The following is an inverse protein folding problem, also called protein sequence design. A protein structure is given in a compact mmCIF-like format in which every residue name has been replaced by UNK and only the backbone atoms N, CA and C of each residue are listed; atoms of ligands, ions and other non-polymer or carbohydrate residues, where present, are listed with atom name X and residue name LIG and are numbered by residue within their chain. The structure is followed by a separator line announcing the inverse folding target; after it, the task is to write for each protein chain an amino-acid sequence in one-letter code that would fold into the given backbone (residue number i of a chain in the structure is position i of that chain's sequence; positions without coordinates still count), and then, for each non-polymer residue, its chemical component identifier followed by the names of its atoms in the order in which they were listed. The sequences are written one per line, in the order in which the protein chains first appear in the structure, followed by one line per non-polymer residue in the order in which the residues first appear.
data_IF_233772947755
#
_entry.id   IF_233772947755
#
_cell.length_a   1.000
_cell.length_b   1.000
_cell.length_c   1.000
_cell.angle_alpha   90.00
_cell.angle_beta   90.00
_cell.angle_gamma   90.00
#
_symmetry.space_group_name_H-M   'P 1'
#
loop_
_entity.id
_entity.type
_entity.pdbx_description
1 polymer ?
#
# COMPACT_ATOMS: atom_id res chain seq x y z
N UNK A 1 -22.02 41.02 -92.68
CA UNK A 1 -21.29 38.85 -93.11
C UNK A 1 -19.78 39.28 -93.40
N UNK A 2 -19.20 38.76 -92.69
CA UNK A 2 -17.56 38.49 -93.47
C UNK A 2 -17.41 37.30 -94.34
N UNK A 3 -16.59 37.99 -95.50
CA UNK A 3 -15.70 36.89 -95.98
C UNK A 3 -14.12 36.69 -96.13
N UNK A 4 -14.10 35.66 -95.91
CA UNK A 4 -12.21 35.77 -96.03
C UNK A 4 -12.05 34.50 -97.66
N UNK A 5 -10.89 34.62 -98.19
CA UNK A 5 -10.37 34.22 -98.99
C UNK A 5 -9.53 33.85 -99.05
N UNK A 6 -9.54 32.10 -99.15
CA UNK A 6 -8.37 31.15 -98.36
C UNK A 6 -7.55 30.85 -100.23
N UNK A 7 -6.50 30.18 -99.83
CA UNK A 7 -5.69 29.69 -100.97
C UNK A 7 -5.05 28.60 -100.47
N UNK A 8 -5.86 27.69 -100.76
CA UNK A 8 -5.06 25.92 -100.79
C UNK A 8 -4.96 24.96 -101.68
N UNK A 9 -4.02 24.32 -101.74
CA UNK A 9 -2.92 23.71 -103.45
C UNK A 9 -3.48 24.66 -104.22
N UNK A 10 -3.14 26.15 -104.13
CA UNK A 10 -2.80 26.48 -105.55
C UNK A 10 -4.35 27.66 -105.95
N UNK A 11 -5.63 27.01 -105.30
CA UNK A 11 -6.94 27.72 -105.92
C UNK A 11 -7.47 28.41 -104.86
N UNK A 12 -8.38 29.34 -105.06
CA UNK A 12 -8.25 30.63 -104.16
C UNK A 12 -10.01 30.43 -103.99
N UNK A 13 -10.62 30.07 -102.44
CA UNK A 13 -11.37 29.56 -102.15
C UNK A 13 -12.09 30.95 -101.12
N UNK A 14 -13.52 31.46 -101.21
CA UNK A 14 -14.42 32.53 -100.46
C UNK A 14 -15.19 31.69 -99.42
N UNK A 15 -14.88 31.63 -98.47
CA UNK A 15 -15.81 31.52 -96.88
C UNK A 15 -16.40 32.56 -96.25
N UNK A 16 -17.88 32.12 -95.82
CA UNK A 16 -17.99 33.06 -95.40
C UNK A 16 -18.04 32.87 -93.85
N UNK A 17 -17.39 34.05 -93.05
CA UNK A 17 -17.37 34.01 -91.71
C UNK A 17 -18.31 34.83 -90.43
N UNK A 18 -18.32 34.22 -89.30
CA UNK A 18 -18.74 35.44 -87.95
C UNK A 18 -17.98 36.69 -89.00
N UNK A 19 -18.29 37.97 -88.09
CA UNK A 19 -17.05 38.71 -87.83
C UNK A 19 -16.68 38.97 -86.59
N UNK A 20 -15.46 39.35 -86.54
CA UNK A 20 -14.09 38.61 -85.94
C UNK A 20 -13.44 37.57 -85.52
N UNK A 21 -14.26 36.59 -86.53
CA UNK A 21 -13.38 35.05 -86.92
C UNK A 21 -12.49 35.20 -88.07
N UNK A 22 -11.79 36.71 -88.27
CA UNK A 22 -11.22 36.37 -89.95
C UNK A 22 -10.15 35.81 -89.62
N UNK A 23 -9.29 36.16 -88.71
CA UNK A 23 -7.97 36.15 -88.45
C UNK A 23 -8.26 34.01 -88.01
N UNK A 24 -9.05 33.79 -87.18
CA UNK A 24 -8.89 31.95 -86.82
C UNK A 24 -9.22 31.50 -88.61
N UNK A 25 -9.99 31.58 -89.17
CA UNK A 25 -10.42 31.29 -90.49
C UNK A 25 -9.26 31.18 -91.13
N UNK A 26 -8.66 32.29 -91.60
CA UNK A 26 -7.58 32.36 -92.51
C UNK A 26 -6.12 31.35 -91.55
N UNK A 27 -6.16 31.63 -90.14
CA UNK A 27 -4.70 30.68 -89.56
C UNK A 27 -5.42 28.85 -90.20
N UNK A 28 -6.78 28.42 -89.64
CA UNK A 28 -7.19 27.02 -90.80
C UNK A 28 -6.78 26.77 -91.78
N UNK A 29 -6.95 27.77 -92.58
CA UNK A 29 -6.84 27.59 -94.01
C UNK A 29 -5.75 27.48 -94.37
N UNK A 30 -4.63 28.02 -93.97
CA UNK A 30 -3.14 28.56 -93.73
C UNK A 30 -2.30 26.52 -93.20
N UNK A 31 -3.42 25.65 -91.89
CA UNK A 31 -3.10 25.02 -91.43
C UNK A 31 -3.30 23.65 -92.40
N UNK A 32 -4.60 23.66 -93.54
CA UNK A 32 -4.89 22.92 -94.15
C UNK A 32 -3.96 22.91 -95.62
N UNK A 33 -3.72 24.32 -95.72
CA UNK A 33 -2.63 24.37 -96.90
C UNK A 33 -1.04 23.75 -96.56
N UNK A 34 -0.97 24.04 -95.66
CA UNK A 34 0.95 23.42 -95.22
C UNK A 34 0.26 22.00 -94.97
N UNK A 35 -0.32 21.24 -94.34
CA UNK A 35 -0.66 19.96 -94.61
C UNK A 35 -0.82 19.37 -96.12
N UNK A 36 -1.90 20.05 -96.88
CA UNK A 36 -1.70 19.68 -98.58
C UNK A 36 -0.69 19.45 -98.85
N UNK A 37 0.04 20.78 -98.68
CA UNK A 37 1.73 20.53 -99.30
C UNK A 37 2.50 19.67 -98.52
N UNK A 38 2.43 18.98 -97.60
CA UNK A 38 3.46 17.67 -96.95
C UNK A 38 3.17 16.41 -97.47
N UNK A 39 1.79 16.29 -98.39
CA UNK A 39 1.45 14.97 -98.77
C UNK A 39 2.77 14.72 -100.05
N UNK A 40 2.74 15.65 -100.76
CA UNK A 40 3.65 15.62 -102.00
C UNK A 40 2.98 15.75 -103.33
N UNK A 41 3.90 15.79 -104.48
CA UNK A 41 3.10 15.47 -106.21
C UNK A 41 3.31 14.04 -106.43
N UNK A 42 2.22 13.19 -105.47
CA UNK A 42 2.08 11.85 -105.99
C UNK A 42 1.58 11.99 -107.78
N UNK A 43 2.42 11.59 -108.45
CA UNK A 43 2.22 11.36 -109.59
C UNK A 43 1.06 10.24 -109.60
N UNK A 44 -0.25 11.23 -110.61
CA UNK A 44 -1.59 10.52 -110.45
C UNK A 44 -2.47 10.66 -109.18
N UNK A 45 -2.32 11.96 -108.41
CA UNK A 45 -3.32 12.92 -107.00
C UNK A 45 -4.21 13.78 -107.55
N UNK A 46 -5.19 13.59 -107.82
CA UNK A 46 -6.39 14.84 -108.19
C UNK A 46 -6.01 16.02 -106.97
N UNK A 47 -6.52 16.94 -107.13
CA UNK A 47 -6.73 18.10 -106.19
C UNK A 47 -7.48 17.92 -104.99
N UNK A 48 -8.99 17.45 -105.38
CA UNK A 48 -10.04 16.95 -104.21
C UNK A 48 -9.39 15.92 -103.60
N UNK A 49 -8.22 14.93 -104.39
CA UNK A 49 -8.21 14.31 -103.39
C UNK A 49 -7.08 14.63 -102.14
N UNK A 50 -5.98 15.22 -102.88
CA UNK A 50 -4.91 15.90 -102.21
C UNK A 50 -5.74 16.88 -100.77
N UNK A 51 -6.63 17.73 -100.77
CA UNK A 51 -7.62 18.03 -99.48
C UNK A 51 -8.10 17.22 -98.98
N UNK A 52 -8.85 16.17 -99.48
CA UNK A 52 -9.49 15.30 -98.80
C UNK A 52 -8.40 14.45 -97.86
N UNK A 53 -7.17 14.21 -98.60
CA UNK A 53 -6.05 13.50 -97.34
C UNK A 53 -5.83 14.48 -96.23
N UNK A 54 -5.35 15.69 -96.56
CA UNK A 54 -4.97 16.70 -96.01
C UNK A 54 -5.59 17.09 -94.84
N UNK A 55 -7.46 17.12 -94.93
CA UNK A 55 -8.25 17.11 -93.79
C UNK A 55 -8.51 16.14 -93.11
N UNK A 56 -8.04 14.48 -93.42
CA UNK A 56 -8.44 12.95 -92.62
C UNK A 56 -7.13 13.28 -92.39
N UNK A 57 -5.86 14.02 -91.68
CA UNK A 57 -4.65 13.45 -91.01
C UNK A 57 -4.67 14.86 -90.19
N UNK A 58 -5.46 16.07 -90.71
CA UNK A 58 -5.66 17.16 -89.41
C UNK A 58 -6.83 16.00 -88.29
N UNK A 59 -7.61 16.17 -89.00
CA UNK A 59 -9.09 15.02 -88.41
C UNK A 59 -8.06 14.19 -87.60
N UNK A 60 -7.42 13.21 -87.93
CA UNK A 60 -6.65 12.24 -87.32
C UNK A 60 -5.72 12.84 -86.28
N UNK A 61 -4.98 13.94 -86.34
CA UNK A 61 -4.12 14.85 -85.32
C UNK A 61 -5.39 15.17 -84.28
N UNK A 62 -6.23 15.83 -84.43
CA UNK A 62 -7.05 16.20 -83.30
C UNK A 62 -7.82 15.30 -82.73
N UNK A 63 -8.30 13.67 -82.98
CA UNK A 63 -8.55 12.88 -82.79
C UNK A 63 -7.69 12.67 -81.36
N UNK A 64 -6.68 12.33 -82.26
CA UNK A 64 -5.13 11.88 -81.03
C UNK A 64 -5.38 12.49 -79.55
N UNK A 65 -5.31 14.05 -80.13
CA UNK A 65 -4.82 15.01 -79.18
C UNK A 65 -6.12 15.26 -78.33
N UNK A 66 -7.30 14.88 -79.18
CA UNK A 66 -8.59 14.73 -78.26
C UNK A 66 -8.49 13.62 -77.11
N UNK A 67 -7.88 12.34 -77.35
CA UNK A 67 -7.91 11.13 -76.40
C UNK A 67 -6.77 11.42 -76.05
N UNK A 68 -5.64 11.86 -76.25
CA UNK A 68 -4.72 11.73 -74.90
C UNK A 68 -4.99 12.92 -74.01
N UNK A 69 -5.46 14.00 -74.15
CA UNK A 69 -6.01 14.95 -73.24
C UNK A 69 -7.56 14.67 -72.83
N UNK A 70 -8.47 13.91 -73.27
CA UNK A 70 -9.17 12.84 -72.53
C UNK A 70 -8.39 12.00 -71.53
N UNK A 71 -7.12 10.71 -71.95
CA UNK A 71 -6.31 10.41 -71.05
C UNK A 71 -6.18 11.30 -69.61
N UNK A 72 -5.23 11.74 -69.99
CA UNK A 72 -4.45 12.77 -69.45
C UNK A 72 -5.29 13.32 -68.06
N UNK A 73 -6.73 13.69 -67.95
CA UNK A 73 -7.13 14.48 -67.71
C UNK A 73 -7.92 13.40 -66.75
N UNK A 74 -8.59 11.82 -67.74
CA UNK A 74 -9.02 10.57 -66.14
C UNK A 74 -7.56 10.23 -64.99
N UNK A 75 -6.56 10.77 -65.91
CA UNK A 75 -4.98 10.51 -64.63
C UNK A 75 -4.94 11.40 -63.65
N UNK A 76 -5.28 13.05 -64.25
CA UNK A 76 -5.65 13.73 -63.33
C UNK A 76 -6.64 13.71 -62.06
N UNK A 77 -7.79 13.37 -62.60
CA UNK A 77 -9.17 12.86 -61.80
C UNK A 77 -8.70 11.88 -61.23
N UNK A 78 -8.06 10.65 -61.06
CA UNK A 78 -7.74 9.87 -60.09
C UNK A 78 -6.71 10.23 -59.51
N UNK A 79 -5.03 10.66 -60.20
CA UNK A 79 -4.51 11.08 -58.84
C UNK A 79 -5.06 12.02 -57.61
N UNK A 80 -6.25 13.16 -58.40
CA UNK A 80 -6.67 14.13 -57.37
C UNK A 80 -7.78 13.38 -56.30
N UNK A 81 -8.42 12.41 -56.81
CA UNK A 81 -8.86 11.49 -55.84
C UNK A 81 -8.12 11.08 -54.83
N UNK A 82 -7.03 10.08 -55.51
CA UNK A 82 -6.71 9.23 -54.12
C UNK A 82 -5.77 10.46 -53.40
N UNK A 83 -5.06 11.89 -53.46
CA UNK A 83 -4.77 12.57 -52.68
C UNK A 83 -5.83 12.94 -51.90
N UNK A 84 -7.19 13.53 -52.09
CA UNK A 84 -8.12 13.62 -51.29
C UNK A 84 -8.17 12.70 -50.10
N UNK A 85 -8.10 11.49 -50.85
CA UNK A 85 -8.32 10.23 -49.68
C UNK A 85 -7.69 9.88 -49.03
N UNK A 86 -5.86 10.28 -49.38
CA UNK A 86 -5.04 10.23 -48.54
C UNK A 86 -4.63 11.62 -47.44
N UNK A 87 -5.30 12.67 -47.73
CA UNK A 87 -5.64 14.09 -47.11
C UNK A 87 -6.98 13.63 -45.92
N UNK A 88 -7.67 13.12 -46.29
CA UNK A 88 -8.98 12.70 -45.04
C UNK A 88 -8.66 11.56 -44.74
N UNK A 89 -7.62 10.60 -44.51
CA UNK A 89 -7.02 9.89 -44.10
C UNK A 89 -6.05 10.32 -43.12
N UNK A 90 -4.80 11.06 -43.29
CA UNK A 90 -4.58 12.07 -42.85
C UNK A 90 -4.59 12.80 -41.94
N UNK A 91 -6.02 13.60 -41.63
CA UNK A 91 -6.93 14.28 -40.96
C UNK A 91 -7.52 13.48 -39.62
N UNK A 92 -8.04 12.02 -40.00
CA UNK A 92 -8.75 11.44 -39.50
C UNK A 92 -7.09 10.41 -38.23
N UNK A 93 -6.08 10.20 -38.54
CA UNK A 93 -5.10 10.11 -37.95
C UNK A 93 -4.84 10.79 -36.79
N UNK A 94 -4.88 12.12 -37.63
CA UNK A 94 -5.09 13.59 -36.12
C UNK A 94 -5.78 13.37 -35.43
N UNK A 95 -6.93 13.65 -35.48
CA UNK A 95 -7.77 13.84 -34.66
C UNK A 95 -8.19 12.38 -33.81
N UNK A 96 -7.63 11.31 -33.88
CA UNK A 96 -6.95 10.15 -33.22
C UNK A 96 -5.95 10.28 -32.25
N UNK A 97 -4.97 10.77 -32.80
CA UNK A 97 -4.01 11.18 -31.64
C UNK A 97 -4.49 12.31 -30.99
N UNK A 98 -5.13 13.28 -30.93
CA UNK A 98 -5.81 14.22 -29.72
C UNK A 98 -6.66 13.43 -29.49
N UNK A 99 -7.52 12.29 -29.31
CA UNK A 99 -7.96 11.61 -28.72
C UNK A 99 -7.27 10.85 -27.62
N UNK A 100 -6.30 10.26 -28.45
CA UNK A 100 -5.28 9.11 -27.50
C UNK A 100 -4.29 10.51 -26.16
N UNK A 101 -4.53 12.19 -26.96
CA UNK A 101 -3.72 12.68 -25.74
C UNK A 101 -4.18 12.77 -24.41
N UNK A 102 -5.48 13.49 -24.94
CA UNK A 102 -6.48 13.51 -24.14
C UNK A 102 -6.62 12.39 -22.89
N UNK A 103 -6.56 10.72 -23.43
CA UNK A 103 -6.31 9.79 -22.46
C UNK A 103 -5.24 9.72 -22.06
N UNK A 104 -4.23 10.11 -22.22
CA UNK A 104 -3.31 10.55 -21.51
C UNK A 104 -2.92 10.94 -20.54
N UNK A 105 -3.39 12.25 -20.80
CA UNK A 105 -3.26 13.46 -19.59
C UNK A 105 -4.86 12.65 -18.72
N UNK A 106 -5.70 12.16 -19.00
CA UNK A 106 -6.81 12.14 -17.87
C UNK A 106 -5.92 11.03 -17.17
N UNK A 107 -5.50 9.87 -17.70
CA UNK A 107 -4.49 8.52 -16.94
C UNK A 107 -3.57 9.09 -16.29
N UNK A 108 -3.20 10.71 -16.24
CA UNK A 108 -1.65 11.01 -15.92
C UNK A 108 -2.19 11.29 -14.22
N UNK A 109 -3.55 12.01 -14.95
CA UNK A 109 -3.88 12.78 -13.28
C UNK A 109 -4.34 11.83 -12.42
N UNK A 110 -5.16 10.54 -12.92
CA UNK A 110 -5.62 9.08 -12.18
C UNK A 110 -4.39 8.73 -11.35
N UNK A 111 -3.19 8.52 -12.47
CA UNK A 111 -1.75 8.27 -11.41
C UNK A 111 -1.41 9.18 -10.35
N UNK A 112 -1.11 10.41 -10.70
CA UNK A 112 -1.33 11.51 -9.47
C UNK A 112 -1.76 11.35 -8.45
N UNK A 113 -3.29 10.99 -8.58
CA UNK A 113 -4.71 10.74 -7.49
C UNK A 113 -4.19 9.81 -6.50
N UNK A 114 -3.93 8.39 -7.21
CA UNK A 114 -3.35 7.03 -6.89
C UNK A 114 -2.22 7.00 -5.73
N UNK A 115 -0.99 8.30 -6.29
CA UNK A 115 0.14 8.44 -5.70
C UNK A 115 0.09 8.76 -5.04
N UNK A 116 -0.64 10.04 -4.44
CA UNK A 116 -0.94 10.62 -3.61
C UNK A 116 -1.68 9.66 -2.38
N UNK A 117 -3.01 9.13 -2.89
CA UNK A 117 -3.76 7.99 -2.29
C UNK A 117 -2.76 7.32 -1.28
N UNK A 118 -1.99 6.38 -2.26
CA UNK A 118 -0.77 5.25 -1.67
C UNK A 118 -0.03 5.90 -0.39
N UNK A 119 0.91 7.67 -0.84
CA UNK A 119 1.42 8.05 0.13
C UNK A 119 0.72 8.25 1.48
N UNK A 120 -0.57 8.96 1.23
CA UNK A 120 -1.29 9.16 2.81
C UNK A 120 -1.52 7.58 3.16
N UNK A 121 -1.80 6.59 2.74
CA UNK A 121 -2.00 5.37 3.24
C UNK A 121 -0.74 4.58 3.90
N UNK A 122 0.66 4.93 3.18
CA UNK A 122 2.33 4.48 3.35
C UNK A 122 2.13 5.54 4.64
N UNK A 123 1.87 6.89 4.94
CA UNK A 123 1.78 7.55 6.44
C UNK A 123 0.94 6.75 7.71
N UNK A 124 0.14 6.78 7.11
CA UNK A 124 -1.25 6.34 8.21
C UNK A 124 -0.75 4.90 8.51
N UNK A 125 -0.46 3.93 8.00
CA UNK A 125 0.81 2.36 8.19
C UNK A 125 1.77 2.49 9.41
N UNK A 126 2.53 3.84 9.20
CA UNK A 126 4.13 3.86 9.59
C UNK A 126 3.47 4.95 11.23
N UNK A 127 2.08 5.44 10.88
CA UNK A 127 1.27 5.87 12.03
C UNK A 127 1.11 5.23 13.27
N UNK A 128 0.30 3.91 12.45
CA UNK A 128 -0.35 2.62 13.05
C UNK A 128 0.86 2.09 13.68
N UNK A 129 2.20 1.52 13.25
CA UNK A 129 3.26 1.25 13.51
C UNK A 129 3.96 1.67 15.05
N UNK A 130 3.44 3.43 14.45
CA UNK A 130 3.97 3.81 15.65
C UNK A 130 3.33 3.59 17.32
N UNK A 131 1.98 3.95 16.79
CA UNK A 131 1.46 3.47 18.16
C UNK A 131 0.90 2.08 18.21
N UNK A 132 1.16 0.97 17.71
CA UNK A 132 1.65 -0.15 18.58
C UNK A 132 2.58 -0.54 18.91
N UNK A 133 3.94 0.16 18.59
CA UNK A 133 5.48 -0.30 19.11
C UNK A 133 4.91 0.40 20.64
N UNK A 134 4.31 1.94 20.53
CA UNK A 134 4.18 2.17 22.51
C UNK A 134 3.13 1.77 23.15
N UNK A 135 2.44 0.84 22.30
CA UNK A 135 0.90 0.25 23.53
C UNK A 135 2.22 -1.20 23.59
N UNK A 136 2.46 -1.58 22.71
CA UNK A 136 3.38 -2.64 23.05
C UNK A 136 4.44 -2.68 24.20
N UNK A 137 5.31 -1.52 24.40
CA UNK A 137 6.05 -0.98 25.75
C UNK A 137 5.33 -0.66 26.75
N UNK A 138 4.04 0.11 26.57
CA UNK A 138 3.43 0.51 27.89
C UNK A 138 2.74 -0.89 28.39
N UNK A 139 2.50 -2.00 27.21
CA UNK A 139 1.92 -3.57 28.05
C UNK A 139 3.06 -4.14 28.70
N UNK A 140 4.53 -4.04 28.61
CA UNK A 140 5.40 -4.47 28.72
C UNK A 140 5.49 -4.03 30.37
N UNK A 141 5.82 -2.71 30.68
CA UNK A 141 5.64 -1.93 31.65
C UNK A 141 5.06 -2.20 32.81
N UNK A 142 3.73 -2.23 32.36
CA UNK A 142 2.75 -2.94 33.14
C UNK A 142 2.79 -4.42 33.23
N UNK A 143 3.05 -5.58 32.87
CA UNK A 143 3.39 -6.82 32.64
C UNK A 143 4.44 -6.98 34.11
N UNK A 144 5.50 -5.89 33.58
CA UNK A 144 6.84 -6.10 34.56
C UNK A 144 6.58 -5.28 36.02
N UNK A 145 5.25 -4.21 36.06
CA UNK A 145 4.67 -3.96 37.00
C UNK A 145 3.91 -4.91 37.86
N UNK A 146 2.42 -5.77 36.98
CA UNK A 146 2.22 -6.42 37.58
C UNK A 146 3.14 -7.52 37.99
N UNK A 147 3.93 -7.59 38.02
CA UNK A 147 4.86 -9.54 38.76
C UNK A 147 5.79 -8.67 39.82
N UNK A 148 6.23 -7.36 39.76
CA UNK A 148 6.60 -6.83 41.05
C UNK A 148 5.46 -6.53 42.01
N UNK A 149 4.44 -6.75 42.00
CA UNK A 149 3.51 -6.39 42.97
C UNK A 149 3.31 -7.69 43.34
N UNK A 150 3.08 -9.00 42.17
CA UNK A 150 3.00 -9.78 43.12
C UNK A 150 3.90 -10.75 43.68
N UNK A 151 5.27 -10.31 43.36
CA UNK A 151 6.19 -11.03 44.36
C UNK A 151 6.00 -10.27 45.78
N UNK A 152 5.92 -8.81 45.80
CA UNK A 152 6.06 -8.38 46.67
C UNK A 152 4.34 -8.60 48.06
N UNK A 153 3.42 -8.96 46.87
CA UNK A 153 2.52 -9.84 48.05
C UNK A 153 2.72 -11.26 48.30
N UNK A 154 3.45 -12.06 47.58
CA UNK A 154 3.97 -13.26 48.54
C UNK A 154 5.19 -12.92 49.04
N UNK A 155 5.54 -12.14 49.23
CA UNK A 155 6.52 -11.84 50.17
C UNK A 155 5.62 -10.99 51.69
N UNK A 156 4.95 -10.29 51.59
CA UNK A 156 3.73 -9.98 52.60
C UNK A 156 2.53 -11.20 53.28
N UNK A 157 2.83 -12.29 52.16
CA UNK A 157 1.72 -13.64 52.80
C UNK A 157 2.82 -14.43 53.21
N UNK A 158 4.12 -14.52 53.28
CA UNK A 158 5.18 -15.40 53.95
C UNK A 158 5.30 -14.97 55.53
N UNK A 159 5.50 -13.03 55.67
CA UNK A 159 5.62 -12.54 57.22
C UNK A 159 4.54 -12.50 57.61
N UNK A 160 3.54 -12.45 56.90
CA UNK A 160 1.99 -12.60 57.56
C UNK A 160 2.07 -14.18 58.46
N UNK A 161 2.35 -15.49 57.82
CA UNK A 161 2.29 -16.62 57.90
C UNK A 161 3.34 -16.96 59.16
N UNK A 162 4.31 -16.22 58.76
CA UNK A 162 5.63 -16.27 60.44
C UNK A 162 4.88 -15.73 61.43
N UNK A 163 4.26 -14.35 61.43
CA UNK A 163 3.53 -13.73 62.11
C UNK A 163 2.81 -14.63 62.96
N UNK A 164 1.29 -15.30 62.44
CA UNK A 164 1.04 -16.09 62.48
C UNK A 164 1.58 -17.73 63.04
N UNK A 165 2.25 -17.91 62.63
CA UNK A 165 3.30 -18.91 63.96
C UNK A 165 3.81 -18.48 65.19
N UNK A 166 4.66 -17.24 65.20
CA UNK A 166 4.69 -16.43 66.01
C UNK A 166 3.49 -16.48 67.39
N UNK A 167 2.40 -15.88 66.61
CA UNK A 167 1.43 -15.62 67.61
C UNK A 167 0.75 -17.08 68.22
N UNK A 168 0.53 -17.38 67.33
CA UNK A 168 0.12 -19.13 67.89
C UNK A 168 1.22 -19.91 69.16
N UNK A 169 2.14 -19.99 68.74
CA UNK A 169 3.27 -20.39 69.45
C UNK A 169 3.41 -19.57 70.80
N UNK A 170 2.94 -18.01 70.81
CA UNK A 170 3.04 -17.27 71.92
C UNK A 170 1.44 -17.74 73.09
N UNK A 171 0.36 -17.51 72.23
CA UNK A 171 -0.71 -18.30 72.79
C UNK A 171 -0.87 -19.53 73.33
N UNK A 172 -0.18 -21.01 73.03
CA UNK A 172 -0.24 -22.02 73.51
C UNK A 172 0.51 -21.59 74.74
N UNK A 173 2.24 -20.64 74.93
CA UNK A 173 2.62 -20.13 75.84
C UNK A 173 1.87 -19.59 77.38
N UNK A 174 0.84 -19.06 76.53
CA UNK A 174 0.32 -18.27 77.55
C UNK A 174 -0.89 -19.12 78.27
N UNK A 175 -1.71 -19.86 77.50
CA UNK A 175 -2.15 -20.65 77.83
C UNK A 175 -1.77 -21.84 79.07
N UNK A 176 -0.23 -22.54 78.83
CA UNK A 176 0.32 -23.23 79.62
C UNK A 176 0.79 -22.16 80.81
N UNK A 177 0.90 -21.08 81.05
CA UNK A 177 1.41 -20.30 82.65
C UNK A 177 0.33 -19.95 82.98
N UNK A 178 -1.09 -19.80 82.10
CA UNK A 178 -2.36 -19.98 82.99
C UNK A 178 -2.85 -20.56 83.86
N UNK A 179 -2.69 -22.18 83.04
CA UNK A 179 -3.07 -23.64 83.78
C UNK A 179 -2.05 -23.61 84.99
N UNK A 180 -0.44 -23.40 84.41
CA UNK A 180 0.31 -23.44 85.81
C UNK A 180 -0.04 -21.92 87.07
N UNK A 181 -0.55 -20.84 86.80
CA UNK A 181 -1.42 -19.89 87.58
C UNK A 181 -2.34 -20.19 88.21
N UNK A 182 -2.93 -21.40 87.91
CA UNK A 182 -4.66 -21.77 88.47
C UNK A 182 -3.99 -22.81 89.18
N UNK A 183 -3.39 -23.79 88.52
CA UNK A 183 -2.68 -25.03 89.38
C UNK A 183 -2.19 -24.46 91.03
N UNK A 184 -1.30 -23.32 90.52
CA UNK A 184 -0.92 -22.92 91.84
C UNK A 184 -1.73 -22.03 92.38
N UNK A 185 -2.62 -21.38 91.69
CA UNK A 185 -3.46 -20.70 92.72
C UNK A 185 -4.61 -21.52 94.05
N UNK A 186 -4.81 -23.15 93.14
CA UNK A 186 -5.89 -23.89 93.32
C UNK A 186 -4.99 -24.76 94.35
N UNK A 187 -3.46 -24.78 94.30
CA UNK A 187 -2.37 -25.32 95.49
C UNK A 187 -2.79 -24.52 96.84
N UNK A 188 -2.73 -23.40 96.27
CA UNK A 188 -2.22 -22.15 97.15
C UNK A 188 -4.09 -21.77 98.38
N UNK A 189 -4.94 -22.26 97.86
CA UNK A 189 -6.35 -22.27 98.26
C UNK A 189 -6.02 -23.80 98.90
N UNK A 190 -6.57 -24.87 98.44
CA UNK A 190 -6.00 -26.28 99.27
C UNK A 190 -5.10 -25.92 100.57
N UNK A 191 -4.24 -24.96 100.11
CA UNK A 191 -3.33 -25.17 101.62
C UNK A 191 -3.94 -23.77 102.40
N UNK A 192 -4.58 -22.78 102.22
CA UNK A 192 -5.23 -21.88 102.94
C UNK A 192 -6.97 -22.61 103.77
N UNK A 193 -7.32 -23.66 102.69
CA UNK A 193 -7.97 -24.49 103.49
C UNK A 193 -8.02 -25.26 104.50
N UNK A 194 -7.13 -26.17 104.22
CA UNK A 194 -6.16 -26.48 105.05
C UNK A 194 -6.23 -26.13 106.44
N UNK A 195 -5.68 -25.05 106.45
CA UNK A 195 -5.46 -23.91 107.89
C UNK A 195 -6.87 -23.24 107.94
N UNK A 196 -7.77 -23.08 107.44
CA UNK A 196 -9.30 -22.82 107.86
C UNK A 196 -10.27 -24.21 108.28
N UNK A 197 -9.58 -25.29 107.48
CA UNK A 197 -10.23 -26.46 108.34
C UNK A 197 -9.95 -27.14 109.53
N UNK A 198 -8.70 -26.80 110.07
CA UNK A 198 -8.56 -26.96 111.08
C UNK A 198 -8.20 -26.02 112.34
N UNK A 199 -9.44 -25.88 112.99
CA UNK A 199 -8.82 -25.26 114.26
C UNK A 199 -7.71 -25.92 114.69
N UNK A 200 -7.28 -23.92 114.90
CA UNK A 200 -5.88 -24.39 115.72
C UNK A 200 -5.67 -25.81 116.42
N UNK A 201 -5.01 -26.93 116.08
CA UNK A 201 -4.19 -27.49 117.44
C UNK A 201 -3.21 -28.38 116.35
N UNK A 202 -1.93 -27.80 116.82
CA UNK A 202 -0.78 -28.56 116.23
C UNK A 202 -1.31 -30.58 116.74
N UNK A 203 -0.74 -31.46 115.75
CA UNK A 203 -0.56 -33.07 116.25
C UNK A 203 1.08 -33.07 115.50
N UNK A 204 2.14 -32.70 116.98
CA UNK A 204 3.27 -33.51 116.96
C UNK A 204 3.19 -34.55 116.72
N UNK A 205 3.42 -34.90 115.25
CA UNK A 205 3.78 -36.47 114.43
C UNK A 205 4.60 -36.93 115.61
N UNK A 206 4.28 -38.17 116.51
CA UNK A 206 5.01 -38.93 117.55
C UNK A 206 6.46 -39.38 116.55
N UNK A 207 6.64 -39.41 115.25
CA UNK A 207 7.49 -39.90 114.68
C UNK A 207 8.60 -38.54 113.89
N UNK A 208 8.04 -37.83 113.97
CA UNK A 208 8.88 -36.40 113.80
C UNK A 208 10.10 -35.99 114.41
N UNK A 209 10.01 -36.55 115.75
CA UNK A 209 11.26 -36.38 116.84
C UNK A 209 12.62 -37.44 116.20
N UNK A 210 12.06 -38.57 116.18
CA UNK A 210 13.09 -39.89 115.79
C UNK A 210 13.80 -39.42 114.09
N UNK A 211 12.81 -38.58 113.25
CA UNK A 211 13.65 -38.35 111.66
C UNK A 211 13.96 -37.61 112.35
N UNK A 212 13.80 -36.43 112.56
CA UNK A 212 14.87 -35.44 112.87
C UNK A 212 16.09 -35.19 113.61
N UNK A 213 16.21 -36.63 114.38
CA UNK A 213 17.16 -36.86 115.23
C UNK A 213 18.01 -38.12 113.81
N UNK A 214 17.38 -37.94 113.42
CA UNK A 214 18.28 -38.96 112.25
C UNK A 214 18.83 -38.84 111.29
N UNK A 215 17.57 -37.27 110.95
CA UNK A 215 18.34 -36.30 109.76
C UNK A 215 19.65 -35.68 110.52
N UNK A 216 19.38 -35.47 111.53
CA UNK A 216 20.52 -34.91 111.98
C UNK A 216 21.80 -35.62 112.06
N UNK A 217 21.95 -36.82 112.64
CA UNK A 217 23.07 -38.25 112.29
C UNK A 217 23.33 -37.80 111.29
N UNK A 218 22.60 -37.90 109.75
CA UNK A 218 23.03 -38.21 108.39
C UNK A 218 23.57 -36.42 108.16
N UNK A 219 23.34 -35.47 108.45
CA UNK A 219 23.73 -34.53 108.30
C UNK A 219 25.11 -34.12 108.65
N UNK A 220 25.33 -34.48 110.20
CA UNK A 220 26.93 -35.02 111.22
C UNK A 220 27.45 -35.68 110.18
N UNK A 221 26.49 -36.88 109.50
CA UNK A 221 27.66 -37.89 108.55
C UNK A 221 28.11 -37.38 107.77
N UNK A 222 27.15 -36.04 106.59
CA UNK A 222 27.89 -35.96 106.03
C UNK A 222 28.79 -34.64 106.26
N UNK A 223 28.83 -33.84 107.24
CA UNK A 223 29.73 -33.34 107.60
C UNK A 223 30.96 -33.62 107.99
N UNK A 224 31.04 -35.10 108.70
CA UNK A 224 32.52 -35.35 108.96
C UNK A 224 33.27 -36.14 107.22
N UNK A 225 32.38 -36.53 106.75
CA UNK A 225 33.11 -36.48 104.99
C UNK A 225 33.64 -35.50 104.47
N UNK A 226 32.57 -34.61 104.53
CA UNK A 226 33.14 -33.03 103.89
C UNK A 226 34.13 -32.39 104.25
N UNK A 227 34.36 -32.65 105.75
CA UNK A 227 35.73 -32.59 106.70
C UNK A 227 36.85 -33.23 106.73
N UNK A 228 36.82 -34.80 105.95
CA UNK A 228 37.60 -35.66 106.21
C UNK A 228 38.06 -35.68 104.74
N UNK A 229 37.22 -35.53 103.79
CA UNK A 229 37.76 -35.39 102.08
C UNK A 229 38.17 -33.72 102.34
N UNK A 230 37.74 -32.85 102.50
CA UNK A 230 38.60 -31.35 103.16
C UNK A 230 40.08 -31.63 103.17
N UNK A 231 40.27 -32.60 104.42
CA UNK A 231 41.84 -32.61 104.72
C UNK A 231 42.34 -33.86 104.33
N UNK A 232 41.65 -33.97 102.80
CA UNK A 232 43.12 -35.31 102.58
C UNK A 232 43.36 -34.31 101.21
N UNK A 233 42.53 -33.18 100.68
CA UNK A 233 43.39 -32.58 99.79
C UNK A 233 44.39 -30.93 100.18
#
# INVERSE_FOLDING_TARGET
MSEVSLRISGKEYTVACAPGEESHVAKLGQAIDAKVQSLGDGVNTSEVQKILFGALFLADELHELKKTSAAERETFIAEKASAENELRAAKVAIGQRDVMASKITDLESELEGLQSAHQKHSADVDNMRKELEERRTEAEDLQNAQQAAEAKAAELERERDNLVKQITSKDTLLENANRMIDETNAKLVASQDAADTKGVSMPIDPELAPALERFAELLETCADKLEAQAASS
#
